data_IF_654633590310
#
_entry.id   IF_654633590310
#
_cell.length_a   1.000
_cell.length_b   1.000
_cell.length_c   1.000
_cell.angle_alpha   90.00
_cell.angle_beta   90.00
_cell.angle_gamma   90.00
#
_symmetry.space_group_name_H-M   'P 1'
#
loop_
_entity.id
_entity.type
_entity.pdbx_description
1 polymer ?
#
# COMPACT_ATOMS: atom_id res chain seq x y z
N UNK A 1 23.29 5.21 -23.42
CA UNK A 1 23.29 5.56 -21.58
C UNK A 1 21.88 4.93 -21.30
N UNK A 2 21.89 3.60 -20.56
CA UNK A 2 20.76 3.46 -19.91
C UNK A 2 19.93 4.13 -19.10
N UNK A 3 18.74 4.35 -18.77
CA UNK A 3 18.43 5.06 -17.88
C UNK A 3 17.72 4.01 -16.63
N UNK A 4 18.61 3.70 -16.14
CA UNK A 4 18.17 2.82 -15.25
C UNK A 4 17.10 3.39 -14.24
N UNK A 5 15.98 2.66 -13.71
CA UNK A 5 14.97 2.01 -13.10
C UNK A 5 15.12 3.14 -11.83
N UNK A 6 15.49 5.12 -12.13
CA UNK A 6 15.25 5.77 -10.79
C UNK A 6 13.70 6.19 -10.42
N UNK A 7 12.79 5.55 -11.34
CA UNK A 7 10.97 5.72 -11.25
C UNK A 7 10.29 4.66 -9.95
N UNK A 8 11.02 4.12 -9.26
CA UNK A 8 10.69 3.31 -8.12
C UNK A 8 9.99 3.37 -7.31
N UNK A 9 10.41 4.50 -6.81
CA UNK A 9 10.61 5.02 -5.02
C UNK A 9 9.09 6.00 -5.01
N UNK A 10 8.79 6.66 -6.24
CA UNK A 10 7.51 7.98 -6.21
C UNK A 10 6.59 7.25 -5.65
N UNK A 11 6.27 8.03 -4.41
CA UNK A 11 4.98 7.42 -3.81
C UNK A 11 5.06 6.94 -2.75
N UNK A 12 6.36 5.94 -2.82
CA UNK A 12 5.97 4.74 -1.72
C UNK A 12 5.98 5.36 0.45
N UNK A 13 6.63 6.24 -0.33
CA UNK A 13 6.86 6.96 1.02
C UNK A 13 5.35 7.66 2.02
N UNK A 14 4.57 8.29 0.93
CA UNK A 14 3.34 9.13 1.18
C UNK A 14 2.33 8.02 1.26
N UNK A 15 2.57 6.65 0.69
CA UNK A 15 1.68 5.86 0.72
C UNK A 15 1.80 5.21 2.52
N UNK A 16 2.88 5.46 2.50
CA UNK A 16 3.82 4.33 4.33
C UNK A 16 2.95 5.57 5.00
N UNK A 17 3.71 6.97 4.91
CA UNK A 17 2.93 7.79 6.21
C UNK A 17 0.98 7.69 5.76
N UNK A 18 0.58 7.48 4.79
CA UNK A 18 -0.92 7.42 4.78
C UNK A 18 -1.35 6.14 5.59
N UNK A 19 -0.70 5.33 5.68
CA UNK A 19 -0.83 4.17 6.48
C UNK A 19 -0.22 4.06 7.75
N UNK A 20 0.85 4.59 7.89
CA UNK A 20 0.98 4.74 9.55
C UNK A 20 -0.24 6.01 10.24
N UNK A 21 -0.79 6.64 9.93
CA UNK A 21 -1.46 7.75 10.17
C UNK A 21 -3.00 6.83 10.23
N UNK A 22 -3.61 5.93 9.52
CA UNK A 22 -5.21 5.25 9.02
C UNK A 22 -4.69 4.20 9.31
N UNK A 23 -4.02 3.31 9.13
CA UNK A 23 -4.46 1.63 9.62
C UNK A 23 -4.71 1.57 11.22
N UNK A 24 -5.86 0.16 10.88
CA UNK A 24 -6.73 -0.05 11.73
C UNK A 24 -5.85 -0.37 13.08
N UNK A 25 -5.63 0.12 14.59
CA UNK A 25 -4.65 -0.67 15.20
C UNK A 25 -4.69 -1.78 15.22
N UNK A 26 -5.60 -2.90 15.06
CA UNK A 26 -5.63 -4.07 14.96
C UNK A 26 -4.61 -5.11 14.14
N UNK A 27 -4.11 -3.62 12.78
CA UNK A 27 -2.95 -3.96 11.80
C UNK A 27 -1.94 -3.88 11.99
N UNK A 28 -0.70 -4.31 12.88
CA UNK A 28 0.19 -3.50 13.04
C UNK A 28 1.29 -3.22 11.85
N UNK A 29 2.09 -1.82 11.83
CA UNK A 29 2.34 -1.20 10.52
C UNK A 29 3.20 -2.23 9.53
N UNK A 30 4.21 -2.80 11.21
CA UNK A 30 4.89 -4.11 10.12
C UNK A 30 4.85 -5.23 9.98
N UNK A 31 3.52 -5.08 9.49
CA UNK A 31 2.82 -6.48 8.73
C UNK A 31 3.27 -6.02 6.94
N UNK A 32 3.12 -4.95 6.84
CA UNK A 32 3.70 -4.93 5.71
C UNK A 32 4.71 -4.24 5.36
N UNK A 33 5.46 -5.21 4.83
CA UNK A 33 6.51 -5.01 4.46
C UNK A 33 7.57 -4.41 3.15
N UNK A 34 6.54 -4.41 2.08
CA UNK A 34 6.76 -3.89 1.28
C UNK A 34 5.67 -2.67 0.74
N UNK A 35 5.98 -1.63 -0.26
CA UNK A 35 4.60 -0.98 -0.54
C UNK A 35 5.48 -0.56 -1.89
N UNK A 36 4.51 -1.06 -2.76
CA UNK A 36 4.90 -0.43 -4.50
C UNK A 36 3.79 0.06 -5.00
N UNK A 37 4.45 1.21 -5.81
CA UNK A 37 3.17 2.09 -6.43
C UNK A 37 3.65 1.89 -7.78
N UNK A 38 2.57 1.32 -8.78
CA UNK A 38 2.93 1.42 -10.11
C UNK A 38 1.56 2.27 -10.94
N UNK A 39 2.00 2.83 -11.26
CA UNK A 39 1.09 4.19 -11.57
C UNK A 39 -0.10 4.28 -10.92
N UNK A 40 -0.86 4.41 -11.34
CA UNK A 40 -2.29 4.43 -10.16
C UNK A 40 -3.06 3.09 -9.41
N UNK A 41 -2.13 1.85 -9.27
CA UNK A 41 -1.91 0.72 -8.48
C UNK A 41 -1.29 0.98 -7.17
N UNK A 42 -1.37 0.62 -6.24
CA UNK A 42 -0.72 0.45 -4.84
C UNK A 42 -0.53 -0.79 -4.58
N UNK A 43 0.55 -1.57 -4.36
CA UNK A 43 0.54 -2.87 -3.71
C UNK A 43 1.13 -3.42 -2.28
N UNK A 44 0.57 -3.47 -1.23
CA UNK A 44 0.73 -3.74 -0.22
C UNK A 44 1.36 -5.29 0.08
N UNK A 45 2.87 -5.63 0.26
CA UNK A 45 2.73 -7.05 0.79
C UNK A 45 3.31 -7.08 2.03
N UNK A 46 2.93 -8.67 2.45
CA UNK A 46 2.83 -8.70 3.41
C UNK A 46 3.42 -10.37 4.04
N UNK A 47 4.03 -10.79 4.90
CA UNK A 47 4.40 -11.85 4.95
C UNK A 47 3.82 -13.47 4.99
N UNK A 48 2.65 -13.24 5.16
CA UNK A 48 1.65 -14.55 5.02
C UNK A 48 0.16 -14.39 4.50
N UNK A 49 -0.18 -15.10 4.37
CA UNK A 49 -1.63 -15.32 3.85
C UNK A 49 -2.44 -14.71 5.03
N UNK A 50 -2.29 -15.01 6.24
CA UNK A 50 -2.91 -14.91 7.41
C UNK A 50 -3.30 -13.14 7.14
N UNK A 51 -1.95 -12.61 7.27
CA UNK A 51 -1.90 -10.99 7.66
C UNK A 51 -2.63 -10.56 5.66
N UNK A 52 -2.15 -10.87 5.07
CA UNK A 52 -3.16 -10.72 3.51
C UNK A 52 -4.81 -10.73 3.97
N UNK A 53 -5.27 -11.44 4.36
CA UNK A 53 -6.40 -12.07 5.14
C UNK A 53 -7.39 -10.06 5.68
N UNK A 54 -6.13 -10.10 6.34
CA UNK A 54 -6.97 -8.91 7.31
C UNK A 54 -6.30 -7.66 6.39
N UNK A 55 -5.47 -7.76 5.81
CA UNK A 55 -4.84 -6.38 5.63
C UNK A 55 -6.22 -6.63 4.13
N UNK A 56 -6.26 -7.33 3.11
CA UNK A 56 -7.24 -7.24 1.95
C UNK A 56 -8.96 -7.02 2.57
N UNK A 57 -9.30 -7.56 3.68
CA UNK A 57 -10.40 -6.84 4.38
C UNK A 57 -10.82 -5.68 4.91
N UNK A 58 -9.68 -4.96 5.20
CA UNK A 58 -10.25 -3.65 5.21
C UNK A 58 -9.42 -2.49 4.33
N UNK A 59 -8.93 -2.81 3.39
CA UNK A 59 -8.60 -2.33 2.20
C UNK A 59 -9.94 -2.84 1.05
N UNK A 60 -10.57 -3.61 1.12
CA UNK A 60 -12.37 -3.64 0.76
C UNK A 60 -12.92 -2.52 1.07
N UNK A 61 -12.99 -2.25 2.57
CA UNK A 61 -13.94 -1.69 3.49
C UNK A 61 -13.75 -0.63 3.57
N UNK A 62 -12.43 0.06 3.68
CA UNK A 62 -11.97 1.46 3.76
C UNK A 62 -10.57 1.69 3.09
N UNK A 63 -9.55 0.73 3.00
CA UNK A 63 -8.53 1.10 2.80
C UNK A 63 -8.07 2.23 1.63
N UNK A 64 -8.92 1.56 0.36
CA UNK A 64 -8.66 2.20 -0.43
C UNK A 64 -9.52 3.24 -1.14
N UNK A 65 -10.48 4.08 -0.11
CA UNK A 65 -10.63 5.15 0.28
C UNK A 65 -9.79 6.01 1.01
N UNK A 66 -9.68 5.45 1.68
CA UNK A 66 -8.76 6.10 2.87
C UNK A 66 -7.20 6.58 1.59
N UNK A 67 -6.43 5.55 1.39
CA UNK A 67 -5.69 5.94 0.29
C UNK A 67 -6.07 6.69 -0.73
N UNK A 68 -6.87 6.70 -1.55
CA UNK A 68 -7.36 8.04 -2.53
C UNK A 68 -7.64 9.32 -2.12
N UNK A 69 -8.18 9.23 -0.66
CA UNK A 69 -8.48 10.54 -0.20
C UNK A 69 -7.03 11.03 0.26
N UNK A 70 -6.29 10.41 0.64
CA UNK A 70 -4.65 11.03 1.25
C UNK A 70 -4.07 11.59 0.18
N UNK A 71 -4.02 10.63 -0.79
CA UNK A 71 -2.85 10.67 -1.44
C UNK A 71 -2.80 11.53 -2.70
N UNK A 72 -1.59 12.39 -2.90
CA UNK A 72 -2.02 13.52 -3.56
C UNK A 72 -1.60 13.24 -5.48
N UNK A 73 -1.72 11.81 -5.05
CA UNK A 73 -1.77 11.30 -6.35
C UNK A 73 -3.22 10.31 -6.56
N UNK A 74 -3.73 10.29 -7.61
CA UNK A 74 -5.25 9.37 -8.54
C UNK A 74 -4.78 7.76 -8.13
N UNK A 75 -5.29 7.36 -7.28
CA UNK A 75 -5.32 6.06 -6.95
C UNK A 75 -6.68 5.40 -7.14
N UNK A 76 -6.01 4.34 -8.31
CA UNK A 76 -7.95 3.73 -8.28
C UNK A 76 -7.80 2.08 -8.01
N UNK A 77 -6.72 1.43 -7.57
CA UNK A 77 -7.05 0.26 -6.42
C UNK A 77 -5.54 0.24 -6.01
N UNK A 78 -6.33 -0.65 -4.74
CA UNK A 78 -4.75 -1.10 -4.13
C UNK A 78 -5.16 -2.81 -4.16
N UNK A 79 -4.05 -3.39 -4.10
CA UNK A 79 -3.95 -4.81 -3.81
C UNK A 79 -3.05 -5.38 -2.67
N UNK A 80 -3.19 -6.24 -2.21
CA UNK A 80 -2.34 -7.38 -1.00
C UNK A 80 -1.96 -8.52 -1.54
N UNK A 81 -0.71 -8.62 -1.44
CA UNK A 81 0.05 -9.43 -2.03
C UNK A 81 0.63 -10.51 -0.54
N UNK A 82 0.80 -11.43 -0.55
CA UNK A 82 1.26 -12.73 0.54
C UNK A 82 2.78 -12.62 -0.43
N UNK A 83 4.02 -12.90 -0.08
CA UNK A 83 5.20 -13.25 0.13
C UNK A 83 5.57 -14.63 0.61
#
# INVERSE_FOLDING_TARGET
MVQRFEKASEGQDEIRQILTSHLPGRIPLDTIKEIRVRGRLVQLVVPDHGFKFHVDRWVRAEGLNVIRKNAQRSISSVKVLSR
#
